data_IF_993497856093
#
_entry.id   IF_993497856093
#
_cell.length_a   1.000
_cell.length_b   1.000
_cell.length_c   1.000
_cell.angle_alpha   90.00
_cell.angle_beta   90.00
_cell.angle_gamma   90.00
#
_symmetry.space_group_name_H-M   'P 1'
#
loop_
_entity.id
_entity.type
_entity.pdbx_description
1 polymer ?
#
# COMPACT_ATOMS: atom_id res chain seq x y z
N UNK A 1 -25.89 5.51 7.85
CA UNK A 1 -25.47 4.61 6.88
C UNK A 1 -23.90 5.26 6.51
N UNK A 2 -23.05 4.59 5.64
CA UNK A 2 -21.63 4.93 4.96
C UNK A 2 -22.25 5.84 3.63
N UNK A 3 -21.06 6.86 3.76
CA UNK A 3 -21.17 7.74 2.74
C UNK A 3 -20.81 6.88 1.23
N UNK A 4 -22.04 6.92 0.29
CA UNK A 4 -22.23 5.71 -0.78
C UNK A 4 -20.69 6.29 -2.07
N UNK A 5 -20.09 7.57 -1.97
CA UNK A 5 -18.89 7.71 -2.64
C UNK A 5 -17.59 7.57 -1.52
N UNK A 6 -16.89 6.60 -2.09
CA UNK A 6 -15.92 6.48 -1.83
C UNK A 6 -14.97 6.15 -2.86
N UNK A 7 -13.71 6.81 -2.32
CA UNK A 7 -12.41 6.90 -3.34
C UNK A 7 -11.27 5.69 -2.70
N UNK A 8 -10.94 5.63 -3.82
CA UNK A 8 -9.09 4.55 -3.25
C UNK A 8 -7.58 5.52 -3.92
N UNK A 9 -6.97 5.42 -2.83
CA UNK A 9 -5.92 6.13 -3.23
C UNK A 9 -5.41 5.09 -3.87
N UNK A 10 -4.10 4.82 -4.84
CA UNK A 10 -3.46 3.99 -5.83
C UNK A 10 -2.37 4.25 -5.59
N UNK A 11 -1.03 3.09 -5.36
CA UNK A 11 0.70 3.38 -5.66
C UNK A 11 0.65 2.44 -7.23
N UNK A 12 0.77 3.05 -8.30
CA UNK A 12 1.35 2.15 -9.23
C UNK A 12 2.73 1.73 -9.40
N UNK A 13 3.03 0.10 -9.27
CA UNK A 13 4.38 0.43 -9.85
C UNK A 13 4.50 -0.68 -10.53
N UNK A 14 5.73 -1.24 -11.33
CA UNK A 14 5.76 -2.18 -12.29
C UNK A 14 5.91 -3.58 -11.47
N UNK A 15 5.17 -4.53 -12.11
CA UNK A 15 5.53 -5.96 -11.05
C UNK A 15 6.88 -6.52 -11.40
N UNK A 16 7.74 -5.85 -12.32
CA UNK A 16 8.69 -7.07 -12.98
C UNK A 16 9.71 -5.68 -13.78
N UNK A 17 10.84 -5.65 -13.74
CA UNK A 17 11.95 -4.72 -14.58
C UNK A 17 11.71 -3.56 -13.96
N UNK A 18 11.94 -3.38 -12.49
CA UNK A 18 12.33 -2.76 -11.76
C UNK A 18 13.78 -2.61 -11.84
N UNK A 19 14.08 -0.85 -11.52
CA UNK A 19 15.65 -0.78 -11.13
C UNK A 19 16.14 -1.11 -9.98
N UNK A 20 17.37 -2.34 -10.06
CA UNK A 20 17.71 -3.24 -9.01
C UNK A 20 18.44 -2.46 -8.15
N UNK A 21 18.59 -1.23 -8.25
CA UNK A 21 19.64 -0.20 -7.50
C UNK A 21 18.49 0.67 -6.56
N UNK A 22 17.21 0.44 -6.97
CA UNK A 22 16.16 1.02 -5.54
C UNK A 22 14.65 -0.02 -5.87
N UNK A 23 15.10 -0.56 -6.22
CA UNK A 23 13.83 -1.70 -6.07
C UNK A 23 13.45 -2.26 -4.46
N UNK A 24 14.64 -2.69 -3.31
CA UNK A 24 14.60 -2.58 -2.28
C UNK A 24 14.18 -1.02 -1.62
N UNK A 25 14.14 0.00 -1.74
CA UNK A 25 13.80 1.03 -1.05
C UNK A 25 12.01 0.95 -2.10
N UNK A 26 12.10 0.79 -3.15
CA UNK A 26 10.24 1.05 -3.45
C UNK A 26 9.50 -0.04 -2.38
N UNK A 27 10.23 -1.38 -2.61
CA UNK A 27 9.33 -2.49 -1.78
C UNK A 27 9.27 -1.79 -0.08
N UNK A 28 10.42 -1.33 0.97
CA UNK A 28 10.35 -1.08 2.09
C UNK A 28 9.41 0.12 2.16
N UNK A 29 9.26 1.08 1.37
CA UNK A 29 8.42 2.23 1.26
C UNK A 29 6.81 1.72 1.40
N UNK A 30 6.45 0.82 -0.22
CA UNK A 30 4.96 0.30 0.23
C UNK A 30 4.89 -0.37 1.70
N UNK A 31 5.78 -1.67 2.05
CA UNK A 31 5.86 -2.43 2.76
C UNK A 31 5.21 -1.78 4.40
N UNK A 32 5.88 -0.61 4.45
CA UNK A 32 5.72 0.86 5.28
C UNK A 32 4.11 1.33 5.24
N UNK A 33 3.97 1.59 4.24
CA UNK A 33 2.23 2.14 3.72
C UNK A 33 1.56 1.24 3.99
N UNK A 34 1.71 0.09 3.41
CA UNK A 34 0.62 -1.02 4.13
C UNK A 34 0.72 -1.59 5.32
N UNK A 35 2.04 -1.02 6.30
CA UNK A 35 1.94 -1.29 7.96
C UNK A 35 0.69 -0.58 8.51
N UNK A 36 0.25 -1.31 9.65
CA UNK A 36 -0.55 -0.75 10.79
C UNK A 36 -0.07 0.49 11.02
N UNK A 37 1.22 1.18 11.32
CA UNK A 37 1.84 2.30 11.54
C UNK A 37 1.51 3.12 10.68
N UNK A 38 1.57 2.21 9.24
CA UNK A 38 1.81 3.75 7.91
C UNK A 38 -0.19 4.16 7.92
N UNK A 39 -0.74 3.00 7.79
CA UNK A 39 -2.00 2.77 7.91
C UNK A 39 -2.78 4.16 8.97
N UNK A 40 -2.32 4.07 9.95
CA UNK A 40 -2.81 4.65 11.48
C UNK A 40 -2.61 6.15 10.86
N UNK A 41 -1.26 6.55 10.47
CA UNK A 41 -0.93 8.04 9.88
C UNK A 41 -2.24 8.75 9.39
N UNK A 42 -2.55 7.52 8.15
CA UNK A 42 -3.83 8.19 7.40
C UNK A 42 -5.00 8.28 7.95
N UNK A 43 -5.35 8.00 8.64
CA UNK A 43 -6.60 8.06 9.71
C UNK A 43 -6.78 10.02 10.18
N UNK A 44 -5.43 10.39 11.03
CA UNK A 44 -5.26 11.92 11.38
C UNK A 44 -6.03 12.79 9.81
N UNK A 45 -5.27 12.55 8.66
CA UNK A 45 -6.01 12.93 7.45
C UNK A 45 -7.09 12.51 6.46
N UNK A 46 -7.47 11.75 7.65
CA UNK A 46 -9.63 11.60 7.50
C UNK A 46 -9.37 10.20 6.11
N UNK A 47 -8.14 9.85 6.01
CA UNK A 47 -8.53 8.14 5.51
C UNK A 47 -9.38 7.23 6.31
N UNK A 48 -9.77 6.13 5.25
CA UNK A 48 -10.44 5.20 6.33
C UNK A 48 -8.94 4.09 6.31
N UNK A 49 -8.67 3.00 7.06
CA UNK A 49 -7.75 2.39 6.86
C UNK A 49 -8.15 1.15 5.79
N UNK A 50 -7.32 0.35 5.04
CA UNK A 50 -7.67 -0.46 3.78
C UNK A 50 -8.13 -1.98 4.76
N UNK A 51 -8.86 -2.76 4.24
CA UNK A 51 -9.45 -4.09 4.88
C UNK A 51 -8.71 -5.08 5.23
N UNK A 52 -8.25 -5.49 6.00
CA UNK A 52 -7.14 -6.55 6.55
C UNK A 52 -6.73 -7.58 5.26
N UNK A 53 -7.79 -8.18 4.92
CA UNK A 53 -7.76 -9.17 3.65
C UNK A 53 -6.89 -8.57 2.55
N UNK A 54 -7.57 -7.40 1.97
CA UNK A 54 -6.57 -6.27 1.05
C UNK A 54 -5.20 -6.32 1.39
N UNK A 55 -4.85 -5.71 2.39
CA UNK A 55 -3.79 -5.42 2.84
C UNK A 55 -3.10 -6.74 2.57
N UNK A 56 -3.57 -8.03 3.13
CA UNK A 56 -2.84 -8.99 2.99
C UNK A 56 -2.28 -9.08 1.64
N UNK A 57 -2.91 -8.77 0.72
CA UNK A 57 -3.01 -9.43 -0.97
C UNK A 57 -1.86 -8.22 -1.60
N UNK A 58 -2.07 -7.32 -1.06
CA UNK A 58 -0.69 -5.97 -1.03
C UNK A 58 0.30 -6.06 -0.65
N UNK A 59 0.62 -7.14 0.39
CA UNK A 59 1.94 -7.51 1.16
C UNK A 59 2.37 -8.40 0.17
N UNK A 60 1.68 -9.36 -0.18
CA UNK A 60 1.95 -10.27 -0.99
C UNK A 60 2.37 -9.60 -2.52
N UNK A 61 1.82 -9.40 -3.14
CA UNK A 61 2.34 -8.48 -4.21
C UNK A 61 3.45 -7.57 -4.07
N UNK A 62 3.63 -6.75 -2.98
CA UNK A 62 5.01 -6.00 -2.46
C UNK A 62 6.30 -6.96 -3.06
N UNK A 63 5.89 -7.82 -1.88
CA UNK A 63 6.85 -9.37 -1.98
C UNK A 63 7.84 -9.72 -3.48
N UNK A 64 6.87 -9.68 -4.39
CA UNK A 64 6.72 -10.12 -5.84
C UNK A 64 7.56 -9.32 -6.77
N UNK A 65 7.60 -8.12 -6.45
CA UNK A 65 8.38 -6.94 -6.91
C UNK A 65 9.49 -7.83 -7.78
N UNK A 66 9.69 -7.53 -8.92
CA UNK A 66 11.05 -7.72 -9.87
C UNK A 66 11.92 -6.10 -10.43
#
# INVERSE_FOLDING_TARGET
GAYPLVLVTYEVVCDSGNKPETLDTVKSFLSYAASDDGQKILTDAGYAPIPAEINAKVRETIGSLS
#
